data_IF_026718577897
#
_entry.id   IF_026718577897
#
_cell.length_a   1.000
_cell.length_b   1.000
_cell.length_c   1.000
_cell.angle_alpha   90.00
_cell.angle_beta   90.00
_cell.angle_gamma   90.00
#
_symmetry.space_group_name_H-M   'P 1'
#
loop_
_entity.id
_entity.type
_entity.pdbx_description
1 polymer ?
#
# COMPACT_ATOMS: atom_id res chain seq x y z
N UNK A 1 -4.36 25.30 20.94
CA UNK A 1 -2.86 24.81 21.46
C UNK A 1 -2.88 23.40 22.26
N UNK A 2 -2.61 22.40 21.47
CA UNK A 2 -2.46 21.16 22.33
C UNK A 2 -1.75 20.85 23.78
N UNK A 3 -2.37 20.96 24.66
CA UNK A 3 -1.69 20.76 25.75
C UNK A 3 -1.01 19.58 25.94
N UNK A 4 -0.03 19.25 26.03
CA UNK A 4 0.39 17.81 25.73
C UNK A 4 0.90 17.99 27.13
N UNK A 5 0.29 16.71 28.11
CA UNK A 5 1.29 16.90 29.26
C UNK A 5 2.37 15.73 29.14
N UNK A 6 3.51 16.44 29.46
CA UNK A 6 4.92 15.82 29.28
C UNK A 6 4.23 14.33 30.85
N UNK A 7 4.62 13.16 30.48
CA UNK A 7 4.12 11.87 31.47
C UNK A 7 5.38 11.24 31.23
N UNK A 8 6.26 11.25 32.24
CA UNK A 8 7.83 10.33 32.66
C UNK A 8 7.10 9.10 32.79
N UNK A 9 7.78 7.90 31.92
CA UNK A 9 7.52 7.01 31.86
C UNK A 9 8.92 6.59 32.06
N UNK A 10 9.16 5.18 33.48
CA UNK A 10 10.02 4.27 33.75
C UNK A 10 9.65 3.14 33.04
N UNK A 11 10.54 2.31 32.99
CA UNK A 11 10.75 0.92 32.50
C UNK A 11 12.15 -0.07 33.12
N UNK A 12 11.86 -1.02 33.46
CA UNK A 12 12.78 -1.75 33.84
C UNK A 12 13.52 -2.19 32.44
N UNK A 13 15.04 -1.99 32.75
CA UNK A 13 15.67 -2.86 31.54
C UNK A 13 17.36 -3.60 32.23
N UNK A 14 18.00 -3.89 31.04
CA UNK A 14 18.72 -4.67 31.70
C UNK A 14 20.74 -3.47 31.35
N UNK A 15 21.46 -4.09 32.34
CA UNK A 15 22.58 -2.53 32.95
C UNK A 15 23.12 -2.63 31.31
N UNK A 16 23.67 -3.60 30.54
CA UNK A 16 24.22 -3.38 29.62
C UNK A 16 23.54 -2.83 28.68
N UNK A 17 22.38 -2.88 28.11
CA UNK A 17 21.45 -1.86 27.33
C UNK A 17 21.51 -0.43 27.44
N UNK A 18 21.29 -0.53 29.05
CA UNK A 18 21.04 0.96 29.15
C UNK A 18 22.27 1.91 29.40
N UNK A 19 22.96 1.17 29.04
CA UNK A 19 24.75 1.54 29.12
C UNK A 19 25.24 1.78 27.09
N UNK A 20 24.54 0.63 26.88
CA UNK A 20 25.02 1.03 25.33
C UNK A 20 24.19 2.33 24.59
N UNK A 21 23.07 1.89 24.84
CA UNK A 21 22.54 3.47 24.65
C UNK A 21 22.76 4.59 24.92
N UNK A 22 23.26 4.68 25.87
CA UNK A 22 23.82 6.18 26.85
C UNK A 22 24.53 6.15 25.72
N UNK A 23 26.21 5.76 25.23
CA UNK A 23 26.83 5.61 24.90
C UNK A 23 26.47 6.35 23.36
N UNK A 24 25.51 5.59 22.27
CA UNK A 24 25.06 5.84 21.57
C UNK A 24 24.24 7.55 21.25
N UNK A 25 23.74 7.47 22.42
CA UNK A 25 23.00 9.04 22.39
C UNK A 25 24.26 10.37 23.05
N UNK A 26 24.96 9.86 23.40
CA UNK A 26 26.54 10.95 24.12
C UNK A 26 27.35 10.86 22.76
N UNK A 27 27.44 9.73 21.82
CA UNK A 27 28.14 10.02 20.20
C UNK A 27 27.42 11.42 19.48
N UNK A 28 25.88 10.95 19.19
CA UNK A 28 25.62 12.04 18.81
C UNK A 28 24.85 13.24 19.65
N UNK A 29 25.32 13.59 20.92
CA UNK A 29 24.95 14.66 21.56
C UNK A 29 23.89 15.07 22.00
N UNK A 30 23.14 13.59 22.43
CA UNK A 30 21.49 13.98 22.94
C UNK A 30 21.69 13.30 24.32
N UNK A 31 20.76 13.49 25.05
CA UNK A 31 20.29 12.91 26.52
C UNK A 31 19.83 11.39 25.87
N UNK A 32 19.86 10.69 26.75
CA UNK A 32 19.40 8.87 26.64
C UNK A 32 17.84 9.00 26.38
N UNK A 33 17.26 10.42 27.20
CA UNK A 33 15.45 10.96 26.83
C UNK A 33 15.56 11.13 25.75
N UNK A 34 15.72 12.01 25.29
CA UNK A 34 15.87 12.77 23.92
C UNK A 34 16.51 11.38 22.59
N UNK A 35 17.39 10.60 22.90
CA UNK A 35 17.83 9.78 22.23
C UNK A 35 16.26 8.65 22.21
N UNK A 36 15.86 8.05 23.56
CA UNK A 36 14.45 6.90 23.17
C UNK A 36 13.93 7.45 22.49
N UNK A 37 13.70 8.74 22.58
CA UNK A 37 11.59 9.63 22.06
C UNK A 37 12.65 9.47 20.50
N UNK A 38 13.18 10.13 20.12
CA UNK A 38 13.67 10.29 18.91
C UNK A 38 13.70 8.00 18.48
N UNK A 39 13.97 7.31 18.67
CA UNK A 39 14.15 6.07 18.16
C UNK A 39 12.56 5.67 18.51
N UNK A 40 11.57 6.14 19.31
CA UNK A 40 10.57 5.49 19.37
C UNK A 40 9.95 6.42 18.22
N UNK A 41 9.67 7.67 17.67
CA UNK A 41 9.22 8.36 16.89
C UNK A 41 9.49 7.98 15.51
N UNK A 42 11.10 7.71 15.72
CA UNK A 42 11.21 6.94 14.21
C UNK A 42 10.43 5.18 13.58
N UNK A 43 10.40 4.52 15.17
CA UNK A 43 9.90 3.56 15.11
C UNK A 43 7.95 3.43 14.39
N UNK A 44 7.65 4.48 15.08
CA UNK A 44 5.92 5.06 15.16
C UNK A 44 6.04 5.71 13.38
N UNK A 45 6.97 6.28 12.41
CA UNK A 45 7.11 6.37 11.52
C UNK A 45 6.77 5.15 10.31
N UNK A 46 7.80 4.55 10.72
CA UNK A 46 8.03 3.22 9.96
C UNK A 46 6.89 2.36 9.94
N UNK A 47 6.15 2.31 11.24
CA UNK A 47 5.32 0.79 11.79
C UNK A 47 4.07 1.35 11.67
N UNK A 48 3.65 2.76 11.48
CA UNK A 48 2.09 3.10 11.05
C UNK A 48 1.62 3.28 9.67
N UNK A 49 2.59 3.07 8.65
CA UNK A 49 1.93 3.82 7.13
C UNK A 49 2.19 3.05 6.49
N UNK A 50 3.64 2.26 6.43
CA UNK A 50 4.04 1.42 5.31
C UNK A 50 2.88 0.29 5.23
N UNK A 51 2.93 -1.01 6.20
CA UNK A 51 2.56 -1.95 5.61
C UNK A 51 0.82 -2.06 5.77
N UNK A 52 0.30 -1.10 6.53
CA UNK A 52 -1.55 -1.11 6.33
C UNK A 52 -1.70 -0.71 5.06
N UNK A 53 -1.26 0.84 4.25
CA UNK A 53 -1.46 0.64 2.83
C UNK A 53 -0.55 -0.32 1.77
N UNK A 54 0.29 -1.47 2.05
CA UNK A 54 0.57 -2.05 1.00
C UNK A 54 -0.90 -3.52 1.06
N UNK A 55 -0.83 -3.69 2.72
CA UNK A 55 -1.74 -4.72 2.88
C UNK A 55 -3.25 -4.32 2.19
N UNK A 56 -3.56 -3.16 2.50
CA UNK A 56 -4.96 -2.74 1.58
C UNK A 56 -5.21 -2.73 0.22
N UNK A 57 -3.54 -2.17 -0.32
CA UNK A 57 -3.64 -2.29 -1.86
C UNK A 57 -3.52 -3.79 -2.06
N UNK A 58 -3.02 -4.87 -1.64
CA UNK A 58 -2.90 -5.91 -1.74
C UNK A 58 -4.58 -6.76 -1.56
N UNK A 59 -5.19 -6.21 -0.76
CA UNK A 59 -6.52 -6.90 -0.46
C UNK A 59 -7.39 -6.29 -2.07
N UNK A 60 -7.25 -5.28 -2.25
CA UNK A 60 -7.85 -4.77 -3.22
C UNK A 60 -7.69 -5.37 -4.36
N UNK A 61 -6.35 -5.73 -4.67
CA UNK A 61 -5.85 -6.51 -5.85
C UNK A 61 -6.10 -8.17 -5.92
N UNK A 62 -6.10 -8.19 -4.20
CA UNK A 62 -6.58 -10.12 -4.70
C UNK A 62 -8.61 -9.93 -4.59
N UNK A 63 -9.12 -9.31 -4.43
CA UNK A 63 -10.63 -9.14 -4.50
C UNK A 63 -10.84 -8.95 -6.35
N UNK A 64 -10.19 -8.05 -6.23
CA UNK A 64 -10.15 -7.70 -7.90
C UNK A 64 -10.13 -8.91 -8.80
N UNK A 65 -9.11 -10.22 -8.74
CA UNK A 65 -9.62 -11.40 -9.15
C UNK A 65 -10.05 -12.46 -8.46
N UNK A 66 -10.84 -12.22 -7.35
CA UNK A 66 -11.46 -13.18 -6.86
C UNK A 66 -12.76 -13.06 -7.79
N UNK A 67 -13.20 -11.95 -8.04
CA UNK A 67 -14.52 -11.24 -8.83
C UNK A 67 -14.99 -12.71 -9.75
N UNK A 68 -16.02 -13.35 -8.96
CA UNK A 68 -16.86 -14.65 -10.02
C UNK A 68 -17.15 -14.26 -11.48
N UNK A 69 -18.08 -13.28 -11.28
CA UNK A 69 -18.36 -12.35 -12.90
C UNK A 69 -16.88 -12.41 -13.74
N UNK A 70 -16.18 -11.33 -13.32
CA UNK A 70 -14.73 -11.73 -14.16
C UNK A 70 -14.05 -12.38 -14.21
N UNK A 71 -13.63 -13.86 -13.67
CA UNK A 71 -13.37 -14.90 -13.84
C UNK A 71 -14.21 -15.96 -14.87
N UNK A 72 -15.33 -15.73 -15.24
CA UNK A 72 -16.34 -16.18 -15.91
C UNK A 72 -16.06 -15.45 -17.16
N UNK A 73 -16.21 -14.17 -17.07
CA UNK A 73 -16.15 -13.16 -18.56
C UNK A 73 -14.71 -13.40 -19.43
N UNK A 74 -13.49 -13.83 -18.05
CA UNK A 74 -12.40 -13.71 -18.60
C UNK A 74 -11.97 -15.29 -19.51
N UNK A 75 -13.00 -16.58 -18.40
CA UNK A 75 -12.62 -17.70 -19.72
C UNK A 75 -13.71 -17.94 -20.52
N UNK A 76 -14.58 -17.23 -20.76
CA UNK A 76 -15.59 -17.22 -22.25
C UNK A 76 -14.83 -16.50 -23.29
N UNK A 77 -14.22 -15.70 -22.81
CA UNK A 77 -13.51 -14.53 -23.71
C UNK A 77 -11.97 -14.61 -24.18
N UNK A 78 -11.34 -15.56 -23.66
CA UNK A 78 -9.75 -15.51 -23.17
C UNK A 78 -9.38 -15.96 -24.92
N UNK A 79 -8.55 -15.41 -24.93
CA UNK A 79 -7.80 -15.76 -26.39
C UNK A 79 -8.54 -14.50 -28.04
N UNK A 80 -9.92 -14.32 -27.57
CA UNK A 80 -10.59 -13.61 -28.46
C UNK A 80 -10.03 -12.62 -28.85
N UNK A 81 -10.08 -11.88 -29.69
CA UNK A 81 -9.66 -10.12 -30.17
C UNK A 81 -11.29 -9.55 -30.02
N UNK A 82 -10.90 -8.27 -29.71
CA UNK A 82 -11.89 -7.38 -29.77
C UNK A 82 -11.44 -5.94 -30.58
N UNK A 83 -12.36 -5.26 -31.00
CA UNK A 83 -11.87 -3.93 -31.47
C UNK A 83 -12.53 -2.72 -30.61
N UNK A 84 -11.35 -2.29 -29.75
CA UNK A 84 -11.59 -1.28 -28.60
C UNK A 84 -11.45 0.04 -29.28
N UNK A 85 -12.05 0.99 -28.53
CA UNK A 85 -11.64 2.08 -28.50
C UNK A 85 -10.32 2.94 -27.81
N UNK A 86 -9.48 3.34 -28.36
CA UNK A 86 -8.02 3.62 -27.85
C UNK A 86 -8.27 4.88 -27.45
N UNK A 87 -7.68 5.38 -26.10
CA UNK A 87 -7.53 6.70 -26.04
C UNK A 87 -7.46 8.29 -26.72
N UNK A 88 -6.66 7.85 -28.26
CA UNK A 88 -6.28 8.19 -29.21
C UNK A 88 -7.97 8.39 -30.10
N UNK A 89 -9.02 7.74 -29.48
CA UNK A 89 -9.93 7.43 -30.37
C UNK A 89 -9.61 6.59 -31.73
N UNK A 90 -9.15 5.76 -31.87
CA UNK A 90 -8.92 4.92 -33.10
C UNK A 90 -8.85 3.50 -32.04
N UNK A 91 -9.95 2.20 -33.33
CA UNK A 91 -9.95 1.60 -33.05
C UNK A 91 -8.90 0.64 -33.12
N UNK A 92 -8.52 0.18 -31.96
CA UNK A 92 -7.03 -1.07 -32.00
C UNK A 92 -7.87 -2.62 -31.57
N UNK A 93 -7.28 -3.30 -32.64
CA UNK A 93 -7.65 -4.83 -32.20
C UNK A 93 -6.72 -5.62 -30.81
N UNK A 94 -7.81 -5.59 -29.40
CA UNK A 94 -6.42 -6.06 -28.81
C UNK A 94 -6.84 -7.23 -28.41
N UNK A 95 -6.43 -8.31 -27.92
CA UNK A 95 -6.66 -9.70 -27.66
C UNK A 95 -6.69 -10.13 -26.26
N UNK A 96 -7.52 -10.92 -25.40
CA UNK A 96 -8.26 -10.91 -24.15
C UNK A 96 -6.80 -12.35 -23.95
N UNK A 97 -5.84 -11.56 -22.98
CA UNK A 97 -4.81 -12.62 -22.54
C UNK A 97 -4.86 -12.47 -21.20
N UNK A 98 -5.06 -11.58 -20.15
CA UNK A 98 -5.49 -11.29 -18.72
C UNK A 98 -6.88 -11.11 -18.27
N UNK A 99 -7.18 -11.01 -16.93
CA UNK A 99 -8.40 -10.39 -16.22
C UNK A 99 -8.47 -8.77 -16.63
N UNK A 100 -7.61 -8.34 -16.45
CA UNK A 100 -7.11 -7.12 -16.53
C UNK A 100 -7.78 -6.13 -17.60
N UNK A 101 -7.22 -6.65 -18.68
CA UNK A 101 -7.63 -6.55 -19.89
C UNK A 101 -9.00 -7.08 -20.59
N UNK A 102 -9.45 -8.05 -19.82
CA UNK A 102 -11.18 -8.49 -20.22
C UNK A 102 -11.81 -7.06 -19.22
N UNK A 103 -11.49 -6.77 -18.33
CA UNK A 103 -12.37 -5.61 -17.38
C UNK A 103 -12.29 -4.20 -18.07
N UNK A 104 -10.88 -3.90 -18.80
CA UNK A 104 -10.76 -3.02 -19.41
C UNK A 104 -11.53 -2.45 -21.06
N UNK A 105 -11.90 -4.16 -21.53
CA UNK A 105 -12.80 -4.24 -22.41
C UNK A 105 -14.03 -3.96 -22.07
N UNK A 106 -14.78 -4.65 -21.17
CA UNK A 106 -16.44 -4.32 -20.57
C UNK A 106 -16.18 -2.62 -20.21
N UNK A 107 -15.36 -2.16 -19.38
CA UNK A 107 -15.56 -0.47 -19.53
C UNK A 107 -15.52 -0.16 -20.84
N UNK A 108 -14.80 -0.63 -21.86
CA UNK A 108 -15.08 0.48 -23.04
C UNK A 108 -15.93 -0.01 -24.20
N UNK A 109 -16.78 -0.98 -23.52
CA UNK A 109 -17.97 -1.12 -24.18
C UNK A 109 -18.94 -0.65 -23.62
N UNK A 110 -19.68 -0.54 -22.37
CA UNK A 110 -20.00 0.07 -21.42
C UNK A 110 -20.12 1.62 -21.63
N UNK A 111 -18.69 2.16 -22.17
CA UNK A 111 -18.36 4.04 -22.20
C UNK A 111 -18.93 4.16 -23.74
N UNK A 112 -18.87 3.08 -25.17
CA UNK A 112 -19.61 3.30 -26.24
C UNK A 112 -21.20 2.90 -26.01
N UNK A 113 -21.88 2.06 -25.15
CA UNK A 113 -23.19 2.18 -25.10
C UNK A 113 -23.71 3.49 -24.58
N UNK A 114 -23.18 4.20 -23.67
CA UNK A 114 -23.62 5.48 -23.11
C UNK A 114 -23.78 6.61 -23.85
N UNK A 115 -23.08 6.56 -25.24
CA UNK A 115 -23.81 7.67 -26.50
C UNK A 115 -24.44 6.96 -27.37
#
# INVERSE_FOLDING_TARGET
MSNTHKVTVGFKCHGELKFNLAKEAQQIGLTLSEYLEMLISQRKSIGAGGDSHLIESLRKKVAFYENSALKDYYRDFKGKTYSVLGANGQKETRQINSMEETFEIILSLAKNAAI
#
